data_IF_265620662033
#
_entry.id   IF_265620662033
#
_cell.length_a   1.000
_cell.length_b   1.000
_cell.length_c   1.000
_cell.angle_alpha   90.00
_cell.angle_beta   90.00
_cell.angle_gamma   90.00
#
_symmetry.space_group_name_H-M   'P 1'
#
loop_
_entity.id
_entity.type
_entity.pdbx_description
1 polymer ?
#
# COMPACT_ATOMS: atom_id res chain seq x y z
N UNK A 1 18.77 -15.78 0.89
CA UNK A 1 19.63 -16.22 2.29
C UNK A 1 18.85 -16.96 3.17
N UNK A 2 17.55 -16.35 3.17
CA UNK A 2 16.50 -17.40 3.63
C UNK A 2 16.03 -18.97 3.91
N UNK A 3 16.89 -19.55 2.65
CA UNK A 3 16.60 -21.07 2.65
C UNK A 3 18.16 -21.78 2.98
N UNK A 4 18.98 -20.88 3.40
CA UNK A 4 20.07 -21.96 4.40
C UNK A 4 19.52 -22.49 5.79
N UNK A 5 19.04 -23.49 5.97
CA UNK A 5 18.96 -24.48 6.82
C UNK A 5 19.67 -23.49 8.11
N UNK A 6 18.62 -23.00 9.42
CA UNK A 6 19.48 -22.10 10.54
C UNK A 6 19.23 -21.02 10.15
N UNK A 7 19.85 -20.24 8.96
CA UNK A 7 20.08 -19.06 9.15
C UNK A 7 18.98 -18.21 9.56
N UNK A 8 17.89 -18.31 9.51
CA UNK A 8 16.78 -17.13 10.20
C UNK A 8 17.07 -17.63 11.61
N UNK A 9 17.19 -18.79 12.07
CA UNK A 9 17.18 -18.76 13.44
C UNK A 9 18.26 -18.35 14.46
N UNK A 10 19.76 -18.54 13.77
CA UNK A 10 20.85 -17.62 14.43
C UNK A 10 20.52 -16.18 14.08
N UNK A 11 20.42 -15.79 13.18
CA UNK A 11 20.72 -14.61 12.82
C UNK A 11 19.42 -13.55 13.49
N UNK A 12 18.11 -13.92 12.78
CA UNK A 12 17.10 -13.84 13.49
C UNK A 12 15.94 -14.49 14.37
N UNK A 13 16.36 -14.35 15.87
CA UNK A 13 15.85 -15.49 16.74
C UNK A 13 14.59 -15.10 17.25
N UNK A 14 13.58 -15.78 17.55
CA UNK A 14 11.95 -15.27 17.88
C UNK A 14 11.99 -14.14 18.38
N UNK A 15 12.56 -14.24 19.53
CA UNK A 15 12.51 -13.40 20.90
C UNK A 15 13.15 -12.01 19.98
N UNK A 16 13.71 -11.70 19.25
CA UNK A 16 14.65 -10.24 18.93
C UNK A 16 14.01 -9.70 17.68
N UNK A 17 12.60 -10.82 17.14
CA UNK A 17 11.67 -9.86 15.83
C UNK A 17 10.83 -9.03 16.31
N UNK A 18 10.31 -8.73 17.45
CA UNK A 18 9.63 -7.74 18.25
C UNK A 18 10.62 -6.53 18.21
N UNK A 19 11.78 -6.37 18.81
CA UNK A 19 12.45 -5.67 18.76
C UNK A 19 12.74 -4.70 17.51
N UNK A 20 13.34 -5.50 16.68
CA UNK A 20 13.73 -5.31 15.42
C UNK A 20 12.42 -4.84 14.77
N UNK A 21 11.41 -4.88 15.06
CA UNK A 21 10.45 -4.37 14.20
C UNK A 21 9.85 -3.31 15.04
N UNK A 22 10.02 -3.16 15.99
CA UNK A 22 10.14 -1.43 16.92
C UNK A 22 10.86 -0.54 16.64
N UNK A 23 12.30 -1.11 16.88
CA UNK A 23 13.26 -0.30 15.34
C UNK A 23 12.85 0.15 14.27
N UNK A 24 12.24 -1.07 13.48
CA UNK A 24 12.60 -0.54 12.79
C UNK A 24 10.87 0.83 11.87
N UNK A 25 9.83 0.39 12.69
CA UNK A 25 8.83 1.32 12.67
C UNK A 25 9.14 2.58 13.04
N UNK A 26 10.10 2.53 14.20
CA UNK A 26 10.68 4.07 14.57
C UNK A 26 11.33 5.04 13.80
N UNK A 27 12.50 3.74 12.89
CA UNK A 27 13.06 4.38 11.65
C UNK A 27 12.56 4.94 11.12
N UNK A 28 11.40 4.21 10.15
CA UNK A 28 10.37 4.64 9.39
C UNK A 28 9.59 5.91 9.62
N UNK A 29 8.97 6.10 10.64
CA UNK A 29 8.21 6.98 11.08
C UNK A 29 9.39 8.15 11.22
N UNK A 30 10.53 8.15 11.23
CA UNK A 30 11.63 9.45 11.42
C UNK A 30 12.01 9.43 10.33
N UNK A 31 12.06 8.56 9.04
CA UNK A 31 12.40 9.06 8.37
C UNK A 31 11.09 9.23 7.12
N UNK A 32 9.89 9.47 7.35
CA UNK A 32 8.81 9.38 6.77
C UNK A 32 8.45 11.56 7.11
N UNK A 33 9.02 11.43 8.44
CA UNK A 33 8.78 12.70 9.12
C UNK A 33 9.95 13.53 8.48
N UNK A 34 11.39 13.27 8.27
CA UNK A 34 12.12 13.90 7.78
C UNK A 34 11.96 14.19 6.19
N UNK A 35 11.49 13.46 5.37
CA UNK A 35 11.08 13.55 3.62
C UNK A 35 10.19 14.62 3.92
N UNK A 36 9.18 14.37 4.93
CA UNK A 36 7.83 15.68 5.10
C UNK A 36 8.50 17.13 5.41
N UNK A 37 9.71 17.24 6.12
CA UNK A 37 9.81 18.26 6.70
C UNK A 37 11.02 19.30 5.10
N UNK A 38 11.53 17.73 4.38
CA UNK A 38 12.12 18.48 3.04
C UNK A 38 11.05 18.82 1.77
N UNK A 39 9.72 18.50 2.35
CA UNK A 39 8.50 18.64 0.88
C UNK A 39 7.99 20.16 1.32
N UNK A 40 8.05 20.49 0.16
CA UNK A 40 7.56 22.37 -0.05
C UNK A 40 6.04 21.68 -0.67
N UNK A 41 5.28 21.94 0.83
CA UNK A 41 3.66 21.76 0.52
C UNK A 41 3.11 22.35 -0.34
N UNK A 42 3.41 24.01 -0.96
CA UNK A 42 2.95 24.86 -2.03
C UNK A 42 2.88 24.46 -3.00
N UNK A 43 4.18 23.67 -3.72
CA UNK A 43 4.39 23.00 -4.86
C UNK A 43 3.07 21.92 -4.91
N UNK A 44 3.39 21.04 -4.36
CA UNK A 44 2.26 19.71 -4.40
C UNK A 44 0.82 19.94 -4.65
N UNK A 45 0.40 21.31 -3.46
CA UNK A 45 -0.84 21.75 -4.24
C UNK A 45 -1.08 22.13 -5.51
N UNK A 46 0.12 23.02 -5.98
CA UNK A 46 0.34 23.87 -7.83
C UNK A 46 0.02 22.58 -8.56
N UNK A 47 0.40 21.49 -8.39
CA UNK A 47 0.62 20.06 -9.13
C UNK A 47 -0.13 19.08 -9.25
N UNK A 48 -1.12 19.35 -8.27
CA UNK A 48 -1.98 18.10 -7.75
C UNK A 48 -2.74 17.77 -8.78
N UNK A 49 -3.49 18.43 -9.89
CA UNK A 49 -3.97 17.81 -10.72
C UNK A 49 -3.58 16.79 -11.47
N UNK A 50 -2.49 17.38 -11.99
CA UNK A 50 -1.38 16.23 -12.73
C UNK A 50 -0.62 14.88 -12.05
N UNK A 51 -0.24 15.57 -10.51
CA UNK A 51 0.14 13.87 -9.69
C UNK A 51 -1.29 13.00 -9.65
N UNK A 52 -2.84 13.78 -9.65
CA UNK A 52 -3.97 12.37 -9.19
C UNK A 52 -4.20 11.68 -10.92
N UNK A 53 -3.65 12.86 -11.98
CA UNK A 53 -3.79 11.76 -13.21
C UNK A 53 -2.69 10.97 -13.20
N UNK A 54 -1.96 11.26 -13.31
CA UNK A 54 -0.22 9.68 -12.93
C UNK A 54 -0.86 9.05 -11.99
N UNK A 55 -1.29 9.04 -10.59
CA UNK A 55 -1.91 8.64 -9.61
C UNK A 55 -3.08 7.65 -9.99
N UNK A 56 -4.22 7.77 -10.57
CA UNK A 56 -5.80 7.04 -11.19
C UNK A 56 -4.80 6.19 -12.19
N UNK A 57 -3.85 6.72 -13.28
CA UNK A 57 -3.82 5.38 -13.94
C UNK A 57 -2.31 4.36 -13.35
N UNK A 58 -1.67 5.17 -12.88
CA UNK A 58 -0.75 3.97 -11.98
C UNK A 58 -1.35 2.80 -11.02
N UNK A 59 -3.00 3.25 -10.64
CA UNK A 59 -3.31 2.61 -9.62
C UNK A 59 -4.99 1.64 -10.67
N UNK A 60 -4.73 2.23 -11.18
CA UNK A 60 -6.29 1.53 -12.08
C UNK A 60 -6.05 0.80 -13.24
N UNK A 61 -4.76 0.87 -13.17
CA UNK A 61 -3.94 -0.09 -14.57
C UNK A 61 -3.65 -1.57 -13.72
N UNK A 62 -2.96 -1.41 -12.86
CA UNK A 62 -2.76 -2.48 -12.22
C UNK A 62 -3.71 -3.00 -11.53
N UNK A 63 -4.46 -2.81 -10.99
CA UNK A 63 -6.21 -2.96 -10.55
C UNK A 63 -6.83 -3.95 -11.21
N UNK A 64 -6.65 -3.35 -12.64
CA UNK A 64 -7.74 -3.84 -13.66
C UNK A 64 -7.00 -5.34 -13.89
N UNK A 65 -5.56 -5.10 -14.42
CA UNK A 65 -4.88 -6.45 -14.07
C UNK A 65 -4.77 -7.05 -13.20
N UNK A 66 -4.92 -7.34 -11.90
CA UNK A 66 -5.23 -7.83 -10.35
C UNK A 66 -6.38 -8.47 -10.97
N UNK A 67 -7.60 -7.78 -11.15
CA UNK A 67 -8.99 -8.09 -11.45
C UNK A 67 -9.12 -9.21 -12.80
N UNK A 68 -8.34 -9.15 -13.70
CA UNK A 68 -8.17 -10.08 -14.97
C UNK A 68 -7.16 -11.13 -14.39
N UNK A 69 -6.37 -10.86 -14.04
CA UNK A 69 -5.67 -12.16 -12.92
C UNK A 69 -6.78 -13.09 -12.03
N UNK A 70 -7.60 -12.36 -11.13
CA UNK A 70 -8.06 -12.77 -10.13
C UNK A 70 -9.02 -13.85 -10.92
N UNK A 71 -9.91 -13.97 -11.87
CA UNK A 71 -10.87 -14.50 -12.52
C UNK A 71 -9.91 -16.15 -12.94
N UNK A 72 -8.96 -16.44 -13.59
CA UNK A 72 -8.88 -17.81 -13.87
C UNK A 72 -7.78 -17.69 -12.08
N UNK A 73 -7.25 -17.34 -11.47
CA UNK A 73 -6.87 -18.04 -10.42
C UNK A 73 -8.21 -18.38 -9.43
N UNK A 74 -9.44 -17.71 -9.37
CA UNK A 74 -10.36 -18.11 -8.69
C UNK A 74 -10.64 -19.64 -9.24
N UNK A 75 -11.09 -19.42 -10.80
CA UNK A 75 -11.89 -20.20 -11.33
C UNK A 75 -10.74 -22.11 -10.39
N UNK A 76 -9.77 -21.45 -10.69
CA UNK A 76 -8.70 -22.60 -10.96
C UNK A 76 -8.48 -23.24 -9.26
N UNK A 77 -8.08 -22.58 -8.26
CA UNK A 77 -7.46 -22.70 -7.26
C UNK A 77 -7.90 -22.36 -5.66
N UNK A 78 -9.49 -21.88 -6.32
CA UNK A 78 -10.10 -21.66 -5.09
C UNK A 78 -11.14 -22.15 -5.15
N UNK A 79 -11.51 -23.14 -4.08
CA UNK A 79 -12.87 -23.40 -3.24
C UNK A 79 -14.32 -22.72 -3.37
N UNK A 80 -15.24 -22.58 -4.17
CA UNK A 80 -16.28 -21.60 -3.78
C UNK A 80 -16.51 -21.45 -2.58
N UNK A 81 -16.87 -22.77 -1.94
CA UNK A 81 -16.92 -22.30 -0.05
C UNK A 81 -16.02 -21.60 0.77
N UNK A 82 -14.80 -21.81 0.20
CA UNK A 82 -14.13 -21.13 1.22
C UNK A 82 -13.65 -19.17 0.77
N UNK A 83 -14.09 -18.81 -0.74
CA UNK A 83 -14.26 -17.46 -0.14
C UNK A 83 -14.93 -16.65 -1.67
N UNK A 84 -15.60 -15.82 -1.42
CA UNK A 84 -16.97 -15.64 -2.17
C UNK A 84 -16.39 -14.37 -3.23
N UNK A 85 -16.52 -14.92 -4.52
CA UNK A 85 -15.56 -14.79 -6.11
C UNK A 85 -15.32 -12.74 -5.83
N UNK A 86 -16.22 -12.27 -5.04
CA UNK A 86 -16.56 -10.78 -4.90
C UNK A 86 -15.29 -10.20 -4.44
N UNK A 87 -15.50 -10.47 -3.08
CA UNK A 87 -13.88 -10.71 -1.93
C UNK A 87 -12.61 -10.96 -2.61
N UNK A 88 -12.77 -11.90 -2.91
CA UNK A 88 -11.04 -12.42 -3.73
C UNK A 88 -10.70 -11.72 -4.51
N UNK A 89 -11.57 -10.90 -5.57
CA UNK A 89 -11.68 -10.24 -7.00
C UNK A 89 -11.05 -9.12 -6.46
N UNK A 90 -11.66 -8.24 -5.38
CA UNK A 90 -11.50 -7.00 -4.64
C UNK A 90 -9.99 -6.91 -3.95
N UNK A 91 -9.93 -8.43 -3.20
CA UNK A 91 -8.39 -8.23 -2.76
C UNK A 91 -7.43 -8.25 -3.45
N UNK A 92 -7.30 -8.95 -4.74
CA UNK A 92 -6.25 -9.82 -5.33
C UNK A 92 -5.96 -7.98 -6.29
N UNK A 93 -7.19 -7.48 -6.51
CA UNK A 93 -6.97 -6.09 -7.53
C UNK A 93 -6.08 -5.22 -6.59
N UNK A 94 -6.59 -4.93 -5.48
CA UNK A 94 -6.11 -4.04 -4.08
C UNK A 94 -4.54 -4.55 -4.11
N UNK A 95 -4.04 -5.62 -3.57
CA UNK A 95 -2.80 -6.25 -3.41
C UNK A 95 -1.90 -5.91 -5.07
N UNK A 96 -2.25 -5.58 -6.03
CA UNK A 96 -1.74 -5.41 -7.52
C UNK A 96 -1.65 -3.88 -7.35
N UNK A 97 -2.51 -3.27 -6.45
CA UNK A 97 -2.42 -1.83 -7.07
C UNK A 97 -1.65 -1.06 -5.96
N UNK A 98 -0.98 -1.62 -4.88
CA UNK A 98 -0.95 -0.85 -3.76
C UNK A 98 0.70 -0.71 -3.87
N UNK A 99 0.98 0.25 -3.53
CA UNK A 99 2.43 0.95 -3.77
C UNK A 99 3.04 1.31 -2.01
N UNK A 100 4.33 0.73 -2.09
CA UNK A 100 5.08 1.31 -0.79
C UNK A 100 5.72 2.80 -1.21
N UNK A 101 4.26 3.90 -0.35
CA UNK A 101 5.45 5.44 -0.35
C UNK A 101 6.53 5.43 -0.03
N UNK A 102 6.92 4.80 1.39
CA UNK A 102 7.61 4.70 2.12
C UNK A 102 9.27 4.28 1.34
N UNK A 103 8.96 3.25 0.07
CA UNK A 103 10.53 3.29 -0.81
C UNK A 103 10.60 3.98 -1.65
N UNK A 104 9.61 4.62 -2.47
CA UNK A 104 9.27 5.58 -3.68
C UNK A 104 10.09 6.86 -2.82
N UNK A 105 9.78 7.58 -1.64
CA UNK A 105 10.39 8.05 -1.24
C UNK A 105 11.85 7.92 -0.90
N UNK A 106 12.26 6.92 -0.47
CA UNK A 106 13.98 6.67 -0.29
C UNK A 106 14.58 6.92 -1.73
N UNK A 107 13.58 6.32 -2.58
CA UNK A 107 14.93 5.80 -4.07
C UNK A 107 14.50 7.79 -4.86
N UNK A 108 13.82 8.80 -4.43
CA UNK A 108 14.22 9.79 -4.71
C UNK A 108 14.85 11.13 -4.23
N UNK A 109 15.38 10.67 -2.98
CA UNK A 109 16.04 11.13 -1.54
C UNK A 109 17.31 10.50 -2.13
N UNK A 110 17.52 8.65 -2.55
CA UNK A 110 18.58 8.45 -3.01
C UNK A 110 19.48 8.77 -4.96
N UNK A 111 18.28 9.63 -5.36
CA UNK A 111 18.70 10.21 -6.71
C UNK A 111 18.56 11.89 -6.74
N UNK A 112 18.70 12.33 -5.29
CA UNK A 112 18.66 13.65 -5.55
C UNK A 112 17.66 14.49 -5.91
N UNK A 113 15.81 14.03 -5.69
CA UNK A 113 15.08 14.14 -6.84
C UNK A 113 14.06 14.99 -6.37
N UNK A 114 14.20 15.29 -4.90
CA UNK A 114 13.01 15.88 -3.74
C UNK A 114 13.13 17.04 -4.43
N UNK A 115 13.26 17.87 -4.81
CA UNK A 115 13.18 19.48 -5.25
C UNK A 115 12.61 19.39 -6.41
N UNK A 116 12.85 18.33 -7.15
CA UNK A 116 12.58 18.71 -9.17
C UNK A 116 11.01 18.37 -9.23
N UNK A 117 10.68 19.26 -10.22
CA UNK A 117 8.92 18.99 -10.66
C UNK A 117 8.85 17.03 -10.55
N UNK A 118 9.34 16.97 -11.05
CA UNK A 118 9.36 15.51 -11.76
C UNK A 118 8.55 14.55 -10.01
N UNK A 119 10.51 14.82 -9.04
CA UNK A 119 9.99 14.41 -7.58
C UNK A 119 8.23 15.05 -7.02
N UNK A 120 8.50 16.23 -7.03
CA UNK A 120 7.45 16.53 -6.24
C UNK A 120 6.28 16.20 -6.72
N UNK A 121 6.02 16.26 -8.04
CA UNK A 121 4.81 15.25 -8.94
C UNK A 121 4.14 13.69 -8.36
N UNK A 122 5.67 13.10 -8.63
CA UNK A 122 5.70 11.64 -7.94
C UNK A 122 5.28 11.40 -6.64
N UNK A 123 5.75 12.15 -5.55
CA UNK A 123 5.68 12.13 -4.52
C UNK A 123 3.85 12.80 -3.93
N UNK A 124 3.73 13.88 -4.72
CA UNK A 124 2.48 14.15 -4.56
C UNK A 124 1.17 12.83 -5.31
N UNK A 125 1.71 11.99 -6.31
CA UNK A 125 1.22 11.08 -6.72
C UNK A 125 0.96 9.76 -5.50
N UNK A 126 2.27 9.48 -5.21
CA UNK A 126 2.40 8.43 -4.26
C UNK A 126 1.67 8.85 -2.75
N UNK A 127 1.79 9.71 -2.30
CA UNK A 127 0.65 10.04 -1.18
C UNK A 127 -0.84 9.63 -1.58
N UNK A 128 -1.06 10.40 -2.60
CA UNK A 128 -2.89 10.13 -2.60
C UNK A 128 -2.97 8.42 -3.33
N UNK A 129 -1.85 7.64 -3.98
CA UNK A 129 -1.75 6.45 -3.93
C UNK A 129 -2.01 5.23 -2.65
N UNK A 130 -0.95 5.89 -1.27
CA UNK A 130 -1.11 4.98 -0.18
C UNK A 130 -2.34 5.45 0.47
N UNK A 131 -2.36 6.81 0.58
CA UNK A 131 -4.13 7.20 1.13
C UNK A 131 -5.66 5.89 0.72
N UNK A 132 -5.62 5.77 -0.55
CA UNK A 132 -6.29 4.88 -1.54
C UNK A 132 -6.22 3.76 -1.39
N UNK A 133 -4.72 3.24 -1.24
CA UNK A 133 -4.33 1.81 -1.20
C UNK A 133 -5.14 1.26 0.10
N UNK A 134 -5.09 1.94 1.49
CA UNK A 134 -4.86 1.39 2.65
C UNK A 134 -6.07 1.98 2.75
N UNK A 135 -7.13 2.57 2.31
CA UNK A 135 -8.61 3.19 2.47
C UNK A 135 -9.42 1.62 1.85
N UNK A 136 -8.83 1.54 0.55
CA UNK A 136 -9.31 -0.08 -0.21
C UNK A 136 -8.65 -1.52 0.61
N UNK A 137 -7.85 -0.95 1.25
CA UNK A 137 -7.31 -2.79 1.80
C UNK A 137 -8.39 -2.76 3.28
N UNK A 138 -8.51 -1.65 3.77
CA UNK A 138 -9.01 -1.66 5.49
C UNK A 138 -10.48 -2.07 4.74
N UNK A 139 -11.38 -1.24 3.39
CA UNK A 139 -12.63 -1.78 3.10
C UNK A 139 -12.48 -3.74 2.48
N UNK A 140 -11.40 -3.95 2.15
CA UNK A 140 -11.58 -5.44 1.64
C UNK A 140 -11.12 -6.20 3.26
N UNK A 141 -10.21 -6.18 4.20
CA UNK A 141 -10.57 -6.55 5.59
C UNK A 141 -11.67 -6.40 5.54
N UNK A 142 -12.64 -5.22 5.99
CA UNK A 142 -14.13 -5.06 6.30
C UNK A 142 -14.98 -6.04 5.97
N UNK A 143 -14.63 -6.14 4.30
CA UNK A 143 -16.08 -7.08 3.91
C UNK A 143 -15.76 -8.34 3.69
N UNK A 144 -14.64 -8.72 4.37
CA UNK A 144 -14.04 -10.53 4.52
C UNK A 144 -14.55 -10.85 5.30
N UNK A 145 -14.17 -9.96 6.70
CA UNK A 145 -14.70 -10.22 7.90
C UNK A 145 -16.09 -10.08 8.40
N UNK A 146 -16.61 -8.99 7.47
CA UNK A 146 -18.32 -8.62 7.65
C UNK A 146 -18.93 -9.60 7.70
N UNK A 147 -20.48 -10.11 7.93
CA UNK A 147 -21.36 -11.10 7.38
C UNK A 147 -22.78 -10.22 6.61
N UNK A 148 -22.38 -8.76 6.58
CA UNK A 148 -22.64 -7.56 5.66
C UNK A 148 -22.44 -6.86 5.38
N UNK A 149 -22.15 -6.19 3.53
CA UNK A 149 -21.72 -5.14 3.37
C UNK A 149 -22.03 -4.19 3.90
N UNK A 150 -23.05 -3.93 4.42
CA UNK A 150 -23.34 -2.71 5.33
C UNK A 150 -22.21 -2.40 6.36
N UNK A 151 -22.04 -3.93 7.12
CA UNK A 151 -21.36 -3.44 8.57
C UNK A 151 -19.91 -2.99 8.16
N UNK A 152 -19.44 -3.19 7.02
CA UNK A 152 -18.27 -2.63 6.01
C UNK A 152 -18.28 -1.50 6.05
N UNK A 153 -19.21 -0.70 5.57
CA UNK A 153 -19.59 0.89 5.57
C UNK A 153 -19.54 1.12 6.62
N UNK A 154 -20.16 0.96 7.49
CA UNK A 154 -20.03 1.37 9.31
C UNK A 154 -18.95 1.46 9.83
N UNK A 155 -18.02 0.37 9.63
CA UNK A 155 -16.27 0.33 9.74
C UNK A 155 -15.93 1.00 9.09
N UNK A 156 -15.90 1.64 8.50
CA UNK A 156 -15.01 2.53 7.68
C UNK A 156 -15.40 3.84 7.79
N UNK A 157 -16.89 4.46 7.83
CA UNK A 157 -17.42 5.50 8.30
C UNK A 157 -16.84 5.74 9.70
N UNK A 158 -16.84 4.87 10.38
CA UNK A 158 -16.21 5.28 12.12
C UNK A 158 -14.56 5.13 12.00
N UNK A 159 -14.16 4.47 10.84
CA UNK A 159 -12.47 4.86 11.18
C UNK A 159 -12.15 6.37 10.61
N UNK A 160 -13.05 6.87 9.88
CA UNK A 160 -13.06 8.49 9.11
C UNK A 160 -13.38 9.36 10.38
N UNK A 161 -14.40 8.58 11.33
CA UNK A 161 -14.27 9.85 12.43
C UNK A 161 -13.71 9.95 14.00
#
# INVERSE_FOLDING_TARGET
MGRIPGFTEDVFPEPSRPFLSLVANIGLILFLFLVGLEIDVGIIKRNARTSVTISAGGMLLPFGIGCAVAIPLYNNFIDPDAASFGHFLLFVGVAFSITAFPVLCRILVALELLDTTVGIVVLSAGIGNDVVGWTLLALTVALVNASTGLSALYVLLHAMG
#
